data_IF_377775021169
#
_entry.id   IF_377775021169
#
_cell.length_a   1.000
_cell.length_b   1.000
_cell.length_c   1.000
_cell.angle_alpha   90.00
_cell.angle_beta   90.00
_cell.angle_gamma   90.00
#
_symmetry.space_group_name_H-M   'P 1'
#
loop_
_entity.id
_entity.type
_entity.pdbx_description
1 polymer ?
#
# COMPACT_ATOMS: atom_id res chain seq x y z
N UNK A 1 -21.38 20.69 70.84
CA UNK A 1 -22.08 21.17 70.05
C UNK A 1 -21.59 22.27 68.62
N UNK A 2 -20.96 21.56 67.61
CA UNK A 2 -21.25 22.10 66.47
C UNK A 2 -20.62 20.96 65.31
N UNK A 3 -21.39 20.38 64.38
CA UNK A 3 -21.08 19.45 63.22
C UNK A 3 -21.13 20.67 62.60
N UNK A 4 -19.88 20.32 61.54
CA UNK A 4 -20.04 20.70 60.05
C UNK A 4 -19.31 19.37 59.05
N UNK A 5 -20.32 18.61 58.80
CA UNK A 5 -19.83 17.87 57.29
C UNK A 5 -19.27 18.50 55.66
N UNK A 6 -17.95 17.54 55.53
CA UNK A 6 -18.10 17.26 54.27
C UNK A 6 -17.92 18.23 53.05
N UNK A 7 -17.45 18.24 51.81
CA UNK A 7 -17.64 17.33 50.75
C UNK A 7 -16.02 17.31 50.52
N UNK A 8 -15.38 15.96 50.27
CA UNK A 8 -14.44 16.01 49.16
C UNK A 8 -14.85 16.50 47.34
N UNK A 9 -14.10 17.05 46.78
CA UNK A 9 -14.28 17.12 45.01
C UNK A 9 -13.11 16.32 44.40
N UNK A 10 -13.88 15.23 43.72
CA UNK A 10 -12.90 14.44 43.39
C UNK A 10 -12.81 15.05 41.85
N UNK A 11 -12.17 15.66 41.96
CA UNK A 11 -11.41 15.73 40.19
C UNK A 11 -11.45 14.60 39.57
N UNK A 12 -12.71 14.04 38.55
CA UNK A 12 -12.85 13.15 37.40
C UNK A 12 -12.57 13.40 36.12
N UNK A 13 -11.04 13.22 36.04
CA UNK A 13 -10.19 13.58 34.76
C UNK A 13 -11.01 12.13 33.83
N UNK A 14 -12.64 12.78 32.58
CA UNK A 14 -12.53 11.54 31.38
C UNK A 14 -11.81 11.67 30.70
N UNK A 15 -10.77 10.70 30.77
CA UNK A 15 -9.63 10.13 29.87
C UNK A 15 -10.71 9.68 28.52
N UNK A 16 -11.27 10.60 27.69
CA UNK A 16 -11.24 9.88 25.85
C UNK A 16 -10.32 9.11 25.68
N UNK A 17 -9.79 8.26 25.48
CA UNK A 17 -8.93 6.88 25.38
C UNK A 17 -10.30 7.05 23.57
N UNK A 18 -9.65 7.52 22.74
CA UNK A 18 -9.93 6.96 21.46
C UNK A 18 -9.04 5.65 21.03
N UNK A 19 -9.80 4.33 21.24
CA UNK A 19 -9.24 3.29 20.58
C UNK A 19 -8.94 3.80 18.88
N UNK A 20 -7.79 4.05 18.43
CA UNK A 20 -7.25 3.35 17.28
C UNK A 20 -7.10 2.28 16.92
N UNK A 21 -7.32 1.28 16.55
CA UNK A 21 -7.10 -0.01 16.22
C UNK A 21 -6.22 0.53 15.24
N UNK A 22 -4.86 0.31 16.28
CA UNK A 22 -3.25 -0.17 15.36
C UNK A 22 -3.45 -1.17 15.28
N UNK A 23 -3.56 -1.69 13.55
CA UNK A 23 -3.70 -2.68 13.09
C UNK A 23 -1.94 -3.58 13.19
N UNK A 24 -0.91 -2.65 13.55
CA UNK A 24 -0.02 -2.72 14.15
C UNK A 24 0.73 -2.18 15.24
N UNK A 25 0.62 -2.91 16.55
CA UNK A 25 0.69 -3.28 17.90
C UNK A 25 2.68 -2.74 17.64
N UNK A 26 3.00 -2.21 18.66
CA UNK A 26 4.23 -1.61 18.84
C UNK A 26 4.42 -3.07 19.59
N UNK A 27 5.30 -4.15 18.61
CA UNK A 27 5.85 -5.40 18.97
C UNK A 27 6.92 -5.57 18.62
N UNK A 28 8.33 -5.56 19.24
CA UNK A 28 9.56 -6.30 18.54
C UNK A 28 10.18 -4.91 17.59
N UNK A 29 10.94 -4.34 18.36
CA UNK A 29 12.35 -3.96 17.36
C UNK A 29 12.63 -5.37 16.95
N UNK A 30 11.79 -5.64 15.60
CA UNK A 30 12.39 -6.01 14.37
C UNK A 30 13.70 -5.40 13.42
N UNK A 31 14.71 -5.70 13.71
CA UNK A 31 16.77 -5.02 12.91
C UNK A 31 15.49 -5.33 11.51
N UNK A 32 15.07 -5.74 10.96
CA UNK A 32 14.64 -5.66 9.64
C UNK A 32 13.75 -4.43 8.89
N UNK A 33 14.07 -3.96 8.07
CA UNK A 33 13.16 -3.22 7.14
C UNK A 33 11.81 -4.24 6.63
N UNK A 34 10.56 -3.29 6.58
CA UNK A 34 9.98 -4.20 5.92
C UNK A 34 9.76 -3.65 4.59
N UNK A 35 9.48 -4.20 3.61
CA UNK A 35 9.45 -4.34 1.79
C UNK A 35 8.08 -4.66 2.44
N UNK A 36 7.55 -4.23 0.54
CA UNK A 36 5.83 -4.40 -0.37
C UNK A 36 6.73 -4.22 -1.72
N UNK A 37 6.18 -5.20 -2.57
CA UNK A 37 6.14 -5.27 -3.92
C UNK A 37 4.69 -5.75 -4.24
N UNK A 38 4.22 -4.40 -5.06
CA UNK A 38 2.20 -4.41 -5.62
C UNK A 38 2.48 -4.74 -7.08
N UNK A 39 2.12 -5.45 -7.28
CA UNK A 39 1.89 -6.06 -8.78
C UNK A 39 0.53 -6.11 -9.63
N UNK A 40 -0.23 -4.81 -10.29
CA UNK A 40 -1.37 -5.49 -11.35
C UNK A 40 -0.41 -5.64 -12.23
N UNK A 41 -1.17 -7.14 -13.30
CA UNK A 41 -0.41 -7.63 -14.16
C UNK A 41 -1.36 -7.16 -15.24
N UNK A 42 -2.82 -6.48 -15.23
CA UNK A 42 -3.12 -6.32 -16.95
C UNK A 42 -3.59 -4.62 -16.73
N UNK A 43 -4.30 -4.18 -18.14
CA UNK A 43 -4.40 -2.95 -18.16
C UNK A 43 -5.77 -3.39 -18.74
N UNK A 44 -6.24 -2.33 -19.54
CA UNK A 44 -7.89 -1.83 -20.18
C UNK A 44 -8.71 -1.66 -19.21
N UNK A 45 -9.70 -0.40 -19.38
CA UNK A 45 -10.82 -0.02 -18.17
C UNK A 45 -11.63 -1.43 -17.60
N UNK A 46 -11.74 -2.95 -18.37
CA UNK A 46 -12.23 -3.54 -18.15
C UNK A 46 -11.72 -4.32 -17.11
N UNK A 47 -10.09 -4.39 -16.56
CA UNK A 47 -9.40 -4.38 -15.77
C UNK A 47 -9.05 -3.74 -14.58
N UNK A 48 -10.17 -2.51 -14.34
CA UNK A 48 -9.89 -1.37 -13.97
C UNK A 48 -9.89 -2.05 -11.94
N UNK A 49 -10.20 -3.38 -11.49
CA UNK A 49 -10.61 -3.85 -10.23
C UNK A 49 -9.11 -4.30 -10.06
N UNK A 50 -7.91 -4.33 -10.82
CA UNK A 50 -6.40 -5.30 -10.75
C UNK A 50 -5.78 -3.71 -10.09
N UNK A 51 -5.51 -2.69 -11.03
CA UNK A 51 -5.35 -1.68 -10.43
C UNK A 51 -5.79 -1.12 -9.29
N UNK A 52 -6.90 -1.07 -9.24
CA UNK A 52 -7.37 -0.60 -7.73
C UNK A 52 -7.41 -1.50 -6.54
N UNK A 53 -7.10 -2.61 -6.72
CA UNK A 53 -6.76 -3.52 -5.50
C UNK A 53 -5.52 -3.31 -5.35
N UNK A 54 -4.19 -2.58 -6.25
CA UNK A 54 -2.87 -2.41 -5.74
C UNK A 54 -3.05 -1.07 -4.96
N UNK A 55 -3.90 -0.30 -6.05
CA UNK A 55 -4.07 1.21 -5.29
C UNK A 55 -4.34 1.12 -3.78
N UNK A 56 -5.37 0.31 -3.62
CA UNK A 56 -5.82 -0.27 -2.10
C UNK A 56 -4.87 -0.61 -1.37
N UNK A 57 -3.91 -1.65 -1.49
CA UNK A 57 -3.33 -2.36 -0.89
C UNK A 57 -1.58 -1.05 -0.14
N UNK A 58 -1.36 -0.45 -1.12
CA UNK A 58 -0.32 0.76 -1.17
C UNK A 58 -1.33 1.76 0.04
N UNK A 59 -2.57 2.31 -0.42
CA UNK A 59 -3.12 2.99 1.36
C UNK A 59 -2.83 2.26 2.38
N UNK A 60 -3.22 0.88 2.62
CA UNK A 60 -3.23 -0.10 3.68
C UNK A 60 -1.89 0.07 4.15
N UNK A 61 -0.98 -0.21 3.47
CA UNK A 61 0.93 -0.24 4.23
C UNK A 61 1.24 1.27 4.44
N UNK A 62 0.58 2.02 3.57
CA UNK A 62 1.24 3.55 4.19
C UNK A 62 0.67 4.34 4.92
N UNK A 63 -0.50 3.92 5.29
CA UNK A 63 -1.00 4.06 6.48
C UNK A 63 -0.43 3.34 7.55
N UNK A 64 0.08 2.31 7.81
CA UNK A 64 0.93 1.59 8.58
C UNK A 64 2.23 1.89 8.42
N UNK A 65 2.26 2.46 7.77
CA UNK A 65 3.95 3.26 8.32
C UNK A 65 4.69 2.57 7.42
N UNK A 66 4.66 1.89 6.33
CA UNK A 66 5.50 1.71 5.36
C UNK A 66 6.17 2.55 4.35
N UNK A 67 7.37 3.41 4.78
CA UNK A 67 7.93 4.47 3.99
C UNK A 67 7.66 3.68 1.73
N UNK A 68 7.69 5.02 0.97
CA UNK A 68 7.71 4.89 -0.81
C UNK A 68 8.60 4.09 -0.75
N UNK A 69 9.89 4.68 -0.11
CA UNK A 69 11.31 3.68 -0.47
C UNK A 69 11.16 2.53 -0.59
N UNK A 70 10.27 2.09 0.43
CA UNK A 70 10.48 0.25 0.87
C UNK A 70 9.10 -0.57 -0.01
N UNK A 71 8.42 0.37 -0.44
CA UNK A 71 6.97 -0.34 -1.66
C UNK A 71 7.72 0.18 -3.34
N UNK A 72 7.62 -1.08 -3.95
CA UNK A 72 7.76 -0.98 -5.65
C UNK A 72 6.23 -1.19 -5.94
N UNK A 73 5.87 -0.35 -6.67
CA UNK A 73 4.64 -0.63 -7.20
C UNK A 73 4.78 -0.43 -8.99
N UNK A 74 4.27 -1.25 -9.29
CA UNK A 74 3.70 -2.26 -10.53
C UNK A 74 2.52 -2.04 -11.10
N UNK A 75 1.90 -0.97 -12.01
CA UNK A 75 0.53 -0.91 -12.75
C UNK A 75 0.69 -0.66 -13.98
N UNK A 76 0.13 -0.56 -14.70
CA UNK A 76 0.21 -0.03 -16.11
C UNK A 76 -0.53 1.37 -16.23
N UNK A 77 -1.32 1.76 -15.30
CA UNK A 77 -1.28 3.19 -14.99
C UNK A 77 -2.26 3.62 -16.12
N UNK A 78 -3.08 3.09 -17.05
CA UNK A 78 -4.28 3.48 -17.89
C UNK A 78 -5.77 3.51 -17.47
N UNK A 79 -6.00 3.50 -15.99
CA UNK A 79 -7.37 3.42 -15.21
C UNK A 79 -7.74 5.25 -14.71
N UNK A 80 -6.77 5.80 -14.57
CA UNK A 80 -7.76 6.88 -13.76
C UNK A 80 -7.52 7.66 -14.60
N UNK A 81 -7.10 8.26 -15.68
CA UNK A 81 -7.54 9.42 -16.59
C UNK A 81 -8.34 8.48 -18.01
N UNK A 82 -8.46 7.60 -18.10
CA UNK A 82 -8.99 6.48 -18.54
C UNK A 82 -10.87 7.13 -19.23
N UNK A 83 -10.58 7.67 -20.55
CA UNK A 83 -12.27 8.42 -20.91
C UNK A 83 -12.81 7.65 -20.64
N UNK A 84 -12.96 6.52 -20.35
CA UNK A 84 -14.77 5.69 -19.97
C UNK A 84 -14.35 5.78 -18.12
N UNK A 85 -13.48 6.36 -17.52
CA UNK A 85 -13.35 6.86 -15.96
C UNK A 85 -14.33 8.35 -15.47
N UNK A 86 -15.55 7.93 -14.91
CA UNK A 86 -16.16 9.07 -15.22
C UNK A 86 -16.03 9.72 -13.73
N UNK A 87 -14.51 9.45 -13.08
CA UNK A 87 -14.17 10.11 -12.28
C UNK A 87 -12.65 10.73 -12.35
N UNK A 88 -12.14 11.26 -13.18
CA UNK A 88 -11.33 11.08 -14.06
C UNK A 88 -9.75 12.06 -12.69
N UNK A 89 -9.02 11.09 -12.74
CA UNK A 89 -7.77 11.02 -11.32
C UNK A 89 -8.32 10.27 -10.48
N UNK A 90 -9.29 9.94 -10.01
CA UNK A 90 -9.73 9.05 -8.74
C UNK A 90 -10.52 7.73 -9.58
N UNK A 91 -9.31 6.78 -8.55
CA UNK A 91 -9.91 4.96 -8.44
C UNK A 91 -10.20 4.80 -7.12
N UNK A 92 -11.50 4.19 -6.76
CA UNK A 92 -11.89 3.50 -5.50
C UNK A 92 -11.88 2.16 -5.89
N UNK A 93 -11.96 1.27 -4.77
CA UNK A 93 -11.91 -0.03 -4.78
C UNK A 93 -12.67 -1.01 -3.96
N UNK A 94 -14.05 0.04 -3.75
CA UNK A 94 -15.07 -0.45 -3.30
C UNK A 94 -16.56 0.74 -3.55
N UNK A 95 -17.91 0.21 -3.56
CA UNK A 95 -19.15 1.05 -3.53
C UNK A 95 -18.94 2.18 -2.71
N UNK A 96 -18.89 3.60 -2.81
CA UNK A 96 -18.73 5.08 -2.46
C UNK A 96 -17.48 5.08 -1.43
N UNK A 97 -16.30 4.18 -1.97
CA UNK A 97 -15.06 4.58 -1.45
C UNK A 97 -14.38 5.56 -1.80
N UNK A 98 -13.21 6.16 -0.74
CA UNK A 98 -12.66 7.51 -1.34
C UNK A 98 -11.35 6.64 -2.19
N UNK A 99 -11.00 7.92 -2.54
CA UNK A 99 -9.82 7.69 -3.75
C UNK A 99 -8.85 6.92 -3.19
N UNK A 100 -8.30 5.45 -4.24
CA UNK A 100 -7.07 5.11 -3.71
C UNK A 100 -5.44 5.41 -4.40
N UNK A 101 -6.11 6.52 -5.18
CA UNK A 101 -5.34 6.62 -6.83
C UNK A 101 -4.19 7.33 -6.19
N UNK A 102 -4.57 8.49 -5.25
CA UNK A 102 -3.69 9.04 -4.81
C UNK A 102 -2.31 8.97 -4.37
N UNK A 103 -1.36 9.77 -4.01
CA UNK A 103 -0.30 9.29 -3.55
C UNK A 103 0.76 7.91 -3.94
N UNK A 104 0.05 7.31 -4.80
CA UNK A 104 0.56 5.85 -5.04
C UNK A 104 1.73 6.16 -6.14
N UNK A 105 2.69 5.33 -5.72
CA UNK A 105 3.98 5.29 -6.37
C UNK A 105 4.00 5.15 -7.59
N UNK A 106 4.98 5.35 -8.92
CA UNK A 106 4.73 4.99 -10.63
C UNK A 106 5.74 4.41 -10.96
N UNK A 107 6.23 3.53 -9.92
CA UNK A 107 7.59 3.22 -10.46
C UNK A 107 7.92 2.14 -11.74
N UNK A 108 6.93 1.43 -12.26
CA UNK A 108 6.81 0.62 -13.48
C UNK A 108 5.48 0.74 -13.71
N UNK A 109 5.06 1.90 -15.13
CA UNK A 109 3.95 1.88 -15.64
C UNK A 109 4.20 1.72 -16.95
N UNK A 110 2.92 1.25 -17.81
CA UNK A 110 2.95 1.31 -19.42
C UNK A 110 3.65 -0.07 -19.78
N UNK A 111 4.50 0.00 -20.57
CA UNK A 111 5.55 -0.92 -21.15
C UNK A 111 6.86 -1.45 -20.14
N UNK A 112 6.78 -0.26 -18.86
CA UNK A 112 8.14 -0.95 -18.05
C UNK A 112 7.45 -2.03 -16.51
N UNK A 113 6.27 -2.31 -17.26
CA UNK A 113 5.32 -2.94 -16.12
C UNK A 113 5.86 -4.67 -16.59
N UNK A 114 7.23 -4.99 -17.26
CA UNK A 114 7.14 -6.08 -17.74
C UNK A 114 8.19 -7.05 -16.80
N UNK A 115 8.15 -8.19 -17.81
CA UNK A 115 8.84 -9.67 -17.15
C UNK A 115 10.35 -9.20 -16.84
N UNK A 116 11.08 -8.36 -17.41
CA UNK A 116 12.63 -8.06 -17.38
C UNK A 116 12.59 -7.65 -15.83
N UNK A 117 11.58 -6.25 -15.55
CA UNK A 117 12.14 -5.60 -14.40
C UNK A 117 11.22 -6.29 -13.21
N UNK A 118 9.93 -6.64 -13.74
CA UNK A 118 9.21 -7.40 -12.31
C UNK A 118 10.80 -8.68 -11.63
N UNK A 119 11.51 -9.47 -12.75
CA UNK A 119 12.50 -10.04 -12.30
C UNK A 119 13.44 -9.23 -11.42
N UNK A 120 13.78 -8.50 -12.47
CA UNK A 120 14.94 -7.31 -11.73
C UNK A 120 14.76 -6.56 -10.36
N UNK A 121 13.44 -6.66 -9.92
CA UNK A 121 12.94 -5.93 -8.86
C UNK A 121 12.86 -7.32 -7.80
N UNK A 122 12.61 -8.62 -8.15
CA UNK A 122 12.62 -9.89 -6.92
C UNK A 122 14.12 -9.67 -6.71
N UNK A 123 14.74 -9.87 -7.71
CA UNK A 123 16.29 -10.06 -7.30
C UNK A 123 17.42 -9.32 -6.76
N UNK A 124 16.66 -7.98 -6.71
CA UNK A 124 16.92 -6.63 -5.88
C UNK A 124 17.99 -6.15 -6.28
N UNK A 125 17.80 -6.75 -8.20
CA UNK A 125 19.42 -6.30 -9.06
C UNK A 125 19.05 -4.71 -10.68
N UNK A 126 18.81 -3.36 -9.70
CA UNK A 126 18.98 -2.29 -10.08
C UNK A 126 19.41 -2.18 -11.37
N UNK A 127 20.65 -2.87 -12.05
CA UNK A 127 21.69 -3.01 -13.23
C UNK A 127 20.89 -3.48 -14.08
N UNK A 128 20.23 -4.68 -13.81
CA UNK A 128 19.04 -5.03 -14.80
C UNK A 128 17.56 -4.58 -15.19
N UNK A 129 17.43 -3.29 -14.49
CA UNK A 129 16.09 -2.95 -14.71
C UNK A 129 16.10 -2.10 -16.30
N UNK A 130 14.96 -2.01 -17.09
CA UNK A 130 14.99 -1.28 -18.14
C UNK A 130 13.65 0.03 -17.61
N UNK A 131 14.24 1.04 -17.88
CA UNK A 131 13.26 2.61 -17.82
C UNK A 131 12.80 1.90 -16.40
N UNK A 132 11.61 2.89 -16.14
CA UNK A 132 11.14 3.55 -14.79
C UNK A 132 11.74 3.95 -13.91
N UNK A 133 11.49 3.31 -12.67
CA UNK A 133 11.92 4.42 -11.42
C UNK A 133 13.34 3.81 -11.18
N UNK A 134 13.46 2.56 -11.20
CA UNK A 134 14.77 2.06 -11.26
C UNK A 134 14.77 1.27 -9.70
N UNK A 135 13.86 1.51 -8.94
CA UNK A 135 13.68 1.18 -7.42
C UNK A 135 13.44 -0.65 -7.98
N UNK A 136 13.92 -1.21 -6.93
CA UNK A 136 14.18 -2.63 -6.48
C UNK A 136 14.02 -2.82 -5.00
N UNK A 137 13.75 -3.96 -4.85
CA UNK A 137 13.65 -5.59 -3.38
C UNK A 137 15.21 -5.06 -3.11
N UNK A 138 15.83 -3.98 -2.72
CA UNK A 138 17.06 -4.04 -1.70
C UNK A 138 17.35 -4.04 -0.39
N UNK A 139 16.76 -5.55 -0.35
CA UNK A 139 16.75 -6.22 1.24
C UNK A 139 17.88 -6.57 1.40
N UNK A 140 18.08 -6.55 2.94
CA UNK A 140 19.04 -7.15 4.07
C UNK A 140 18.30 -9.01 4.33
N UNK A 141 19.14 -9.50 4.80
CA UNK A 141 18.74 -10.76 5.53
C UNK A 141 17.60 -10.67 6.64
N UNK A 142 17.59 -9.99 7.54
CA UNK A 142 16.69 -9.57 8.11
C UNK A 142 15.81 -9.02 7.95
N UNK A 143 15.32 -8.26 6.70
CA UNK A 143 14.37 -7.76 5.95
C UNK A 143 13.12 -8.75 5.54
N UNK A 144 12.09 -8.36 6.14
CA UNK A 144 10.17 -8.79 5.45
C UNK A 144 10.37 -8.22 4.09
N UNK A 145 9.68 -9.61 3.41
CA UNK A 145 9.45 -9.18 2.45
C UNK A 145 7.65 -9.19 2.14
N UNK A 146 6.71 -8.57 1.76
CA UNK A 146 5.22 -8.56 0.80
C UNK A 146 5.10 -8.53 -0.21
N UNK A 147 4.70 -9.76 -0.81
CA UNK A 147 4.48 -9.25 -2.40
C UNK A 147 3.03 -9.63 -2.58
N UNK A 148 2.25 -8.90 -3.88
CA UNK A 148 0.53 -8.75 -3.48
C UNK A 148 1.03 -8.50 -5.25
N UNK A 149 0.10 -9.72 -5.86
CA UNK A 149 0.17 -9.56 -7.38
C UNK A 149 -1.28 -9.86 -7.32
N UNK A 150 -1.97 -8.99 -8.35
CA UNK A 150 -3.57 -9.09 -8.46
C UNK A 150 -4.02 -8.92 -10.48
N UNK A 151 -4.51 -10.28 -10.74
CA UNK A 151 -4.76 -10.10 -12.39
C UNK A 151 -5.02 -11.44 -12.25
N UNK A 152 -5.41 -11.75 -13.51
CA UNK A 152 -5.72 -13.06 -14.28
C UNK A 152 -4.90 -14.00 -14.54
N UNK A 153 -5.20 -15.39 -14.34
CA UNK A 153 -4.19 -16.11 -14.49
C UNK A 153 -4.69 -17.49 -14.82
N UNK A 154 -3.50 -18.62 -14.88
CA UNK A 154 -3.60 -20.05 -16.33
C UNK A 154 -2.83 -20.67 -15.31
N UNK A 155 -3.44 -22.04 -15.22
CA UNK A 155 -2.63 -23.33 -15.01
C UNK A 155 -0.89 -23.12 -15.50
N UNK A 156 -0.03 -22.80 -14.20
CA UNK A 156 1.57 -22.16 -14.25
C UNK A 156 1.50 -21.48 -15.06
N UNK A 157 0.75 -20.23 -15.24
CA UNK A 157 0.61 -18.91 -15.71
C UNK A 157 0.04 -17.68 -14.77
N UNK A 158 0.47 -16.54 -14.93
CA UNK A 158 -0.16 -15.26 -14.42
C UNK A 158 -0.06 -14.06 -15.39
N UNK A 159 -1.34 -13.30 -16.01
CA UNK A 159 -0.89 -12.28 -16.83
C UNK A 159 -2.38 -12.05 -17.83
#
# INVERSE_FOLDING_TARGET
>A
MNHKNKYWVALIASIWMSVTDNVFAEGESTTGKKWAFLVAGSNGYVNYRHQADICHAYQILKKGGLKDENIVVFMYDDIAYNPQNPRRGVLINHPNGSDVYNGVPKDYIGDYGNLENFLAVLSGNKSATKGGSGKVLDTGPDDTIFIFYTDHGSPGSIG
#
